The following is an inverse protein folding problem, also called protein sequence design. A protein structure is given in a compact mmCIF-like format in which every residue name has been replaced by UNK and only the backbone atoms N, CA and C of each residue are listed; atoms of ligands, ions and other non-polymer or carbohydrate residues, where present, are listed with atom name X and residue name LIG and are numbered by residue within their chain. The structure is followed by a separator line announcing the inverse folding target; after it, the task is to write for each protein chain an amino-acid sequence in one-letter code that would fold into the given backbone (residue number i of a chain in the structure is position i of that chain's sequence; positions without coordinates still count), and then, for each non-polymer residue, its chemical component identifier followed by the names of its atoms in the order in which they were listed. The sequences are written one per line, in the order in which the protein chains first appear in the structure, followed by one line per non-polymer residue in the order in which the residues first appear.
data_IF_758405844686
#
_entry.id   IF_758405844686
#
_cell.length_a   1.000
_cell.length_b   1.000
_cell.length_c   1.000
_cell.angle_alpha   90.00
_cell.angle_beta   90.00
_cell.angle_gamma   90.00
#
_symmetry.space_group_name_H-M   'P 1'
#
loop_
_entity.id
_entity.type
_entity.pdbx_description
1 polymer ?
#
# COMPACT_ATOMS: atom_id res chain seq x y z
N UNK A 1 -2.37 11.95 9.24
CA UNK A 1 -1.53 10.52 8.53
C UNK A 1 -1.55 9.71 9.06
N UNK A 2 -1.74 7.96 8.40
CA UNK A 2 -2.00 7.15 9.07
C UNK A 2 -0.58 6.77 9.27
N UNK A 3 -0.31 5.84 10.85
CA UNK A 3 1.02 5.73 10.77
C UNK A 3 1.08 4.00 10.30
N UNK A 4 -0.02 3.33 10.13
CA UNK A 4 0.15 2.18 9.99
C UNK A 4 0.27 1.67 9.02
N UNK A 5 -0.23 2.75 8.04
CA UNK A 5 -0.21 2.61 6.40
C UNK A 5 1.16 2.88 5.75
N UNK A 6 2.07 4.24 6.62
CA UNK A 6 3.03 4.24 6.33
C UNK A 6 4.29 3.04 7.03
N UNK A 7 3.98 2.64 7.74
CA UNK A 7 4.99 1.58 8.25
C UNK A 7 4.72 0.02 7.66
N UNK A 8 3.78 -0.09 6.78
CA UNK A 8 3.13 -1.08 5.68
C UNK A 8 3.88 -0.69 4.47
N UNK A 9 4.35 0.56 4.07
CA UNK A 9 4.94 1.48 3.00
C UNK A 9 6.27 1.06 2.94
N UNK A 10 6.89 1.02 3.68
CA UNK A 10 7.95 1.09 4.68
C UNK A 10 8.54 -0.49 4.68
N UNK A 11 7.70 -1.50 5.19
CA UNK A 11 8.26 -2.69 5.13
C UNK A 11 8.01 -3.09 3.16
N UNK A 12 7.11 -2.55 2.36
CA UNK A 12 7.45 -2.71 1.07
C UNK A 12 8.42 -2.37 0.36
N UNK A 13 9.24 -0.92 0.65
CA UNK A 13 10.23 -0.69 0.25
C UNK A 13 11.14 -1.49 0.98
N UNK A 14 11.57 -2.17 1.96
CA UNK A 14 12.96 -2.63 2.21
C UNK A 14 12.92 -3.90 1.79
N UNK A 15 11.50 -4.93 1.43
CA UNK A 15 11.44 -6.40 1.20
C UNK A 15 11.19 -6.38 -0.11
N UNK A 16 10.59 -5.12 -0.62
CA UNK A 16 9.89 -5.31 -2.36
C UNK A 16 10.73 -4.57 -3.07
N UNK A 17 11.26 -3.51 -2.42
CA UNK A 17 11.95 -2.15 -3.66
C UNK A 17 10.61 -1.30 -4.20
N UNK A 18 9.43 -1.32 -3.28
CA UNK A 18 8.56 -0.22 -3.67
C UNK A 18 8.68 0.71 -2.48
N UNK A 19 9.36 1.81 -2.59
CA UNK A 19 10.26 2.32 -1.86
C UNK A 19 8.86 3.93 -2.29
N UNK A 20 8.39 4.04 -2.60
CA UNK A 20 7.58 5.27 -3.27
C UNK A 20 8.34 6.54 -3.18
N UNK A 21 7.67 7.67 -4.04
CA UNK A 21 8.52 8.85 -3.74
C UNK A 21 7.60 9.92 -2.42
N UNK A 22 8.58 10.70 -1.50
CA UNK A 22 7.91 10.85 -0.02
C UNK A 22 6.42 11.79 -0.58
N UNK A 23 6.13 12.05 -1.89
CA UNK A 23 4.63 13.01 -1.70
C UNK A 23 3.26 11.70 -2.14
N UNK A 24 4.00 10.61 -2.35
CA UNK A 24 2.98 9.30 -3.05
C UNK A 24 2.74 8.83 -1.63
N UNK A 25 3.79 8.73 -0.73
CA UNK A 25 3.79 7.83 0.70
C UNK A 25 2.84 9.16 1.63
N UNK A 26 3.07 10.09 1.52
CA UNK A 26 2.00 11.13 2.31
C UNK A 26 0.19 11.56 1.72
N UNK A 27 0.17 11.17 0.50
CA UNK A 27 -0.65 11.06 -0.15
C UNK A 27 -1.57 9.94 0.65
N UNK A 28 -1.11 8.47 -0.40
CA UNK A 28 -1.72 7.16 0.06
C UNK A 28 -1.81 7.39 1.87
N UNK A 29 -1.16 7.73 3.02
CA UNK A 29 -1.38 7.44 4.19
C UNK A 29 -2.62 8.23 4.45
N UNK A 30 -2.83 9.77 3.82
CA UNK A 30 -3.89 10.46 4.10
C UNK A 30 -5.27 9.31 3.72
N UNK A 31 -5.23 8.59 2.89
CA UNK A 31 -6.47 7.75 2.72
C UNK A 31 -6.75 7.63 3.92
N UNK A 32 -8.25 8.05 4.06
CA UNK A 32 -9.03 7.16 5.62
C UNK A 32 -9.05 5.48 5.76
N UNK A 33 -9.24 5.34 4.47
CA UNK A 33 -9.82 3.91 4.16
C UNK A 33 -9.24 3.42 3.00
N UNK A 34 -8.87 2.14 3.06
CA UNK A 34 -8.19 1.22 1.80
C UNK A 34 -8.81 -0.10 1.76
N UNK A 35 -9.58 -0.49 0.60
CA UNK A 35 -9.06 -1.91 0.08
C UNK A 35 -7.86 -2.21 -0.26
N UNK A 36 -7.38 -3.72 0.11
CA UNK A 36 -6.33 -4.34 -0.36
C UNK A 36 -5.82 -4.27 -1.80
N UNK A 37 -6.88 -4.46 -2.16
CA UNK A 37 -6.75 -4.65 -4.00
C UNK A 37 -6.46 -2.98 -4.49
N UNK A 38 -7.24 -2.14 -3.85
CA UNK A 38 -7.16 -0.28 -4.32
C UNK A 38 -5.59 -0.18 -3.74
N UNK A 39 -5.16 -0.28 -2.64
CA UNK A 39 -4.14 -0.32 -2.25
C UNK A 39 -2.98 -0.79 -3.23
N UNK A 40 -2.75 -2.56 -3.27
CA UNK A 40 -1.65 -2.93 -4.21
C UNK A 40 -1.64 -2.18 -5.81
N UNK A 41 -3.04 -1.20 -5.99
CA UNK A 41 -2.82 -0.85 -7.58
C UNK A 41 -2.15 0.69 -7.28
N UNK A 42 -2.45 1.35 -6.56
CA UNK A 42 -2.01 2.65 -6.02
C UNK A 42 -0.58 2.36 -5.68
N UNK A 43 -0.04 1.72 -4.91
CA UNK A 43 1.38 1.47 -4.74
C UNK A 43 2.19 1.08 -5.82
N UNK A 44 1.76 0.20 -6.83
CA UNK A 44 2.60 -0.02 -8.32
C UNK A 44 2.43 0.75 -9.18
N UNK A 45 1.26 1.77 -9.21
CA UNK A 45 0.94 3.28 -9.82
C UNK A 45 1.79 4.29 -9.78
N UNK A 46 1.82 4.48 -8.33
CA UNK A 46 3.13 5.69 -8.23
C UNK A 46 4.22 5.05 -8.20
N UNK A 47 4.95 3.62 -8.30
CA UNK A 47 5.94 3.39 -8.99
C UNK A 47 6.55 3.46 -10.21
N UNK A 48 5.22 3.86 -11.38
CA UNK A 48 5.48 4.86 -12.42
C UNK A 48 5.08 3.20 -13.15
N UNK A 49 4.55 2.26 -12.33
CA UNK A 49 4.28 0.39 -12.61
C UNK A 49 2.92 0.44 -13.70
N UNK A 50 2.47 -0.65 -13.92
CA UNK A 50 1.30 -0.75 -14.35
C UNK A 50 0.41 -2.19 -13.35
N UNK A 51 -0.52 -1.61 -13.02
CA UNK A 51 -0.75 -2.82 -12.60
C UNK A 51 -1.64 -4.38 -13.03
N UNK A 52 -1.84 -3.85 -14.31
CA UNK A 52 -2.79 -4.75 -14.73
C UNK A 52 -1.69 -5.87 -15.54
N UNK A 53 -0.36 -5.22 -15.85
CA UNK A 53 0.31 -6.19 -16.10
C UNK A 53 1.57 -6.96 -15.02
N UNK A 54 1.47 -6.14 -14.00
CA UNK A 54 2.86 -6.33 -12.87
C UNK A 54 1.68 -7.51 -11.74
N UNK A 55 0.84 -8.61 -12.23
CA UNK A 55 0.16 -9.66 -11.30
C UNK A 55 0.68 -10.02 -10.52
N UNK A 56 1.79 -10.24 -10.60
CA UNK A 56 2.61 -10.91 -9.15
C UNK A 56 2.72 -9.94 -8.36
N UNK A 57 3.69 -8.97 -8.43
CA UNK A 57 3.37 -7.56 -7.54
C UNK A 57 2.36 -7.14 -6.63
N UNK A 58 1.01 -7.27 -7.22
CA UNK A 58 -0.31 -7.21 -7.16
C UNK A 58 -0.75 -7.88 -5.72
N UNK A 59 -0.88 -9.53 -7.01
CA UNK A 59 -0.70 -10.24 -5.30
C UNK A 59 -0.04 -10.23 -4.65
N UNK A 60 1.34 -9.85 -3.99
CA UNK A 60 2.11 -9.88 -3.56
C UNK A 60 1.77 -8.63 -2.54
N UNK A 61 1.45 -7.12 -2.66
CA UNK A 61 1.47 -5.87 -2.10
C UNK A 61 0.26 -6.40 -1.36
N UNK A 62 -0.92 -6.60 -1.74
CA UNK A 62 -2.21 -7.41 -1.76
C UNK A 62 -2.72 -8.55 -0.45
N UNK A 63 -1.71 -9.12 -0.70
CA UNK A 63 -1.39 -10.42 0.28
C UNK A 63 -0.56 -9.98 2.07
N UNK A 64 0.10 -8.94 1.75
CA UNK A 64 1.38 -7.99 2.64
C UNK A 64 -0.06 -7.31 3.49
N UNK A 65 -0.90 -6.34 2.35
CA UNK A 65 -1.90 -5.63 2.72
C UNK A 65 -2.51 -6.48 3.69
N UNK A 66 -3.18 -7.55 3.43
CA UNK A 66 -4.19 -8.79 4.37
C UNK A 66 -3.29 -8.94 5.76
N UNK A 67 -2.31 -9.30 5.54
CA UNK A 67 -1.69 -9.67 6.55
C UNK A 67 -1.08 -8.98 7.57
N UNK A 68 -0.87 -8.10 7.59
CA UNK A 68 -0.99 -6.45 8.05
C UNK A 68 -1.50 -6.44 9.04
N UNK A 69 -2.82 -5.86 8.38
CA UNK A 69 -3.92 -5.16 9.07
C UNK A 69 -5.02 -6.29 9.06
N UNK A 70 -5.02 -7.87 8.98
CA UNK A 70 -5.71 -8.79 9.02
C UNK A 70 -7.32 -9.20 8.28
N UNK A 71 -7.38 -8.06 7.85
CA UNK A 71 -8.33 -8.04 6.68
C UNK A 71 -8.08 -7.19 5.29
N UNK A 72 -9.00 -7.43 4.66
CA UNK A 72 -9.05 -7.06 3.38
C UNK A 72 -9.66 -5.29 2.99
N UNK A 73 -10.35 -4.92 4.21
CA UNK A 73 -10.21 -3.41 4.11
C UNK A 73 -9.74 -3.09 5.70
N UNK A 74 -8.85 -1.56 5.36
CA UNK A 74 -8.18 -0.97 7.06
C UNK A 74 -9.01 0.18 6.65
N UNK A 75 -9.62 1.19 8.08
CA UNK A 75 -9.80 2.17 7.88
C UNK A 75 -9.36 2.60 9.44
N UNK A 76 -8.36 3.97 8.75
CA UNK A 76 -7.87 4.73 9.64
C UNK A 76 -8.60 4.75 10.72
N UNK A 77 -7.82 4.64 11.86
CA UNK A 77 -8.56 5.10 13.47
C UNK A 77 -7.87 6.48 13.56
N UNK A 78 -8.68 7.37 13.06
CA UNK A 78 -8.62 8.80 13.89
C UNK A 78 -8.38 8.52 15.62
N UNK A 79 -7.38 8.58 16.43
CA UNK A 79 -7.22 8.96 17.71
C UNK A 79 -6.05 9.67 18.28
#
# INVERSE_FOLDING_TARGET
MDKEIKNLLGKLCVDLGFCLPPIEQDRIASLGVWRADEFAKDVISSEGLNPEYEKKWFREIRNRFVAHFGSNVYESKNS
#
